data_IF_007617116211
#
_entry.id   IF_007617116211
#
_cell.length_a   1.000
_cell.length_b   1.000
_cell.length_c   1.000
_cell.angle_alpha   90.00
_cell.angle_beta   90.00
_cell.angle_gamma   90.00
#
_symmetry.space_group_name_H-M   'P 1'
#
loop_
_entity.id
_entity.type
_entity.pdbx_description
1 polymer ?
#
# COMPACT_ATOMS: atom_id res chain seq x y z
N UNK A 1 5.19 -16.88 -12.45
CA UNK A 1 3.78 -16.29 -12.02
C UNK A 1 4.67 -14.92 -10.93
N UNK A 2 4.86 -13.62 -10.30
CA UNK A 2 5.70 -13.51 -9.72
C UNK A 2 5.16 -13.84 -8.26
N UNK A 3 5.64 -13.71 -7.53
CA UNK A 3 5.43 -14.26 -6.25
C UNK A 3 4.82 -12.67 -5.80
N UNK A 4 3.58 -12.17 -5.71
CA UNK A 4 2.89 -11.30 -5.17
C UNK A 4 3.90 -10.49 -4.17
N UNK A 5 3.81 -9.19 -4.16
CA UNK A 5 4.38 -8.40 -3.25
C UNK A 5 3.64 -8.79 -1.86
N UNK A 6 2.51 -9.52 -1.11
CA UNK A 6 1.74 -10.09 -0.41
C UNK A 6 2.78 -10.70 0.32
N UNK A 7 3.34 -11.51 -0.53
CA UNK A 7 4.63 -12.66 0.20
C UNK A 7 5.64 -11.91 0.88
N UNK A 8 6.09 -10.77 -0.08
CA UNK A 8 6.92 -9.67 1.04
C UNK A 8 6.43 -9.49 2.15
N UNK A 9 5.38 -8.66 2.58
CA UNK A 9 4.79 -8.44 3.79
C UNK A 9 4.49 -9.86 4.80
N UNK A 10 4.05 -11.14 4.28
CA UNK A 10 4.35 -12.50 5.01
C UNK A 10 5.72 -12.15 5.51
N UNK A 11 6.43 -11.61 5.11
CA UNK A 11 7.93 -12.17 5.67
C UNK A 11 8.94 -12.97 5.17
N UNK A 12 8.41 -13.39 3.90
CA UNK A 12 8.88 -14.54 2.99
C UNK A 12 9.90 -13.83 2.24
N UNK A 13 11.22 -14.94 2.43
CA UNK A 13 12.43 -14.53 1.62
C UNK A 13 12.14 -14.37 -0.16
N UNK A 14 12.26 -13.10 -0.58
CA UNK A 14 11.54 -13.19 -1.84
C UNK A 14 12.72 -12.51 -2.89
N UNK A 15 13.20 -12.61 -4.17
CA UNK A 15 14.24 -12.59 -4.53
C UNK A 15 14.10 -10.88 -5.05
N UNK A 16 14.81 -9.92 -4.85
CA UNK A 16 14.77 -8.57 -5.36
C UNK A 16 14.82 -8.46 -6.59
N UNK A 17 15.39 -9.15 -7.61
CA UNK A 17 15.38 -9.14 -8.82
C UNK A 17 13.80 -9.42 -9.80
N UNK A 18 13.36 -10.47 -8.84
CA UNK A 18 11.74 -10.68 -9.55
C UNK A 18 11.09 -9.51 -9.22
N UNK A 19 11.07 -8.89 -7.62
CA UNK A 19 10.21 -8.17 -7.34
C UNK A 19 10.69 -6.52 -8.30
N UNK A 20 11.70 -6.17 -9.17
CA UNK A 20 12.15 -5.53 -9.52
C UNK A 20 11.60 -5.73 -11.50
N UNK A 21 11.44 -7.27 -11.41
CA UNK A 21 10.58 -7.42 -13.28
C UNK A 21 9.34 -7.03 -12.71
N UNK A 22 8.81 -7.44 -11.59
CA UNK A 22 7.10 -7.05 -11.73
C UNK A 22 7.51 -5.57 -11.66
N UNK A 23 7.79 -4.54 -10.82
CA UNK A 23 8.28 -3.12 -11.45
C UNK A 23 8.42 -2.98 -12.73
N UNK A 24 8.97 -3.43 -13.84
CA UNK A 24 9.37 -3.21 -15.37
C UNK A 24 8.25 -3.50 -15.35
N UNK A 25 7.46 -4.85 -15.37
CA UNK A 25 5.82 -4.87 -15.66
C UNK A 25 4.92 -3.64 -15.33
N UNK A 26 4.80 -3.44 -14.12
CA UNK A 26 4.01 -2.22 -14.07
C UNK A 26 4.87 -0.66 -14.75
N UNK A 27 5.97 -0.58 -14.58
CA UNK A 27 6.40 0.80 -15.47
C UNK A 27 6.64 0.66 -16.82
N UNK A 28 6.43 -0.56 -17.49
CA UNK A 28 6.20 -0.53 -19.44
C UNK A 28 4.95 -0.08 -19.42
N UNK A 29 3.62 0.05 -18.48
CA UNK A 29 2.38 1.08 -18.96
C UNK A 29 2.71 2.21 -18.77
N UNK A 30 3.73 2.93 -18.70
CA UNK A 30 3.97 4.34 -18.22
C UNK A 30 5.29 4.97 -18.81
N UNK A 31 4.90 5.33 -20.24
CA UNK A 31 5.76 5.63 -20.91
C UNK A 31 6.85 6.71 -20.28
N UNK A 32 8.61 6.65 -20.64
CA UNK A 32 9.19 7.72 -19.61
C UNK A 32 9.30 7.26 -18.20
N UNK A 33 8.78 6.25 -17.53
CA UNK A 33 8.74 5.45 -16.17
C UNK A 33 10.26 5.29 -15.86
N UNK A 34 11.03 5.04 -14.76
CA UNK A 34 11.96 4.80 -14.62
C UNK A 34 12.26 3.77 -13.08
N UNK A 35 12.89 2.86 -13.53
CA UNK A 35 12.86 1.41 -12.30
C UNK A 35 14.16 1.59 -11.78
N UNK A 36 14.47 2.31 -10.61
CA UNK A 36 15.64 2.02 -9.77
C UNK A 36 15.38 0.88 -8.59
N UNK A 37 16.69 0.37 -8.73
CA UNK A 37 16.78 -0.52 -7.39
C UNK A 37 18.29 0.03 -6.62
N UNK A 38 17.73 0.29 -5.44
CA UNK A 38 18.72 0.36 -4.36
C UNK A 38 19.31 -0.42 -3.50
N UNK A 39 20.36 -0.97 -3.10
CA UNK A 39 20.59 -1.49 -1.54
C UNK A 39 21.20 -1.37 -0.58
N UNK A 40 21.53 -0.83 0.95
CA UNK A 40 22.13 -0.07 1.54
C UNK A 40 21.60 -0.93 3.14
N UNK A 41 22.42 -1.31 4.01
CA UNK A 41 22.67 -1.58 5.07
C UNK A 41 21.49 -2.94 5.25
N UNK A 42 21.76 -3.96 4.44
CA UNK A 42 20.45 -5.02 4.54
C UNK A 42 19.11 -4.40 4.11
N UNK A 43 18.76 -3.37 3.84
CA UNK A 43 17.58 -2.46 2.86
C UNK A 43 18.07 -2.64 1.49
N UNK A 44 16.47 -3.05 0.94
CA UNK A 44 16.45 -3.22 -0.18
C UNK A 44 15.37 -1.90 -0.33
N UNK A 45 15.74 -0.96 -1.53
CA UNK A 45 14.53 0.27 -2.14
C UNK A 45 14.29 -0.39 -3.85
N UNK A 46 13.33 0.23 -4.30
CA UNK A 46 12.97 -0.41 -5.40
C UNK A 46 11.35 0.86 -5.87
N UNK A 47 11.91 1.47 -6.99
CA UNK A 47 10.93 2.56 -7.14
C UNK A 47 10.51 2.56 -8.21
N UNK A 48 9.74 3.35 -8.48
CA UNK A 48 9.21 3.52 -10.31
C UNK A 48 8.83 4.91 -10.15
N UNK A 49 9.54 5.94 -10.83
CA UNK A 49 9.66 7.34 -10.85
C UNK A 49 9.54 7.47 -12.55
N UNK A 50 8.70 9.21 -12.79
CA UNK A 50 8.53 9.23 -13.77
C UNK A 50 8.86 11.44 -13.52
N UNK A 51 9.80 11.35 -14.20
CA UNK A 51 10.53 12.64 -13.82
C UNK A 51 10.74 12.68 -12.31
N UNK A 52 10.39 14.09 -11.34
CA UNK A 52 10.35 13.91 -10.32
C UNK A 52 9.29 13.37 -9.30
N UNK A 53 8.52 12.63 -9.79
CA UNK A 53 7.45 12.10 -8.92
C UNK A 53 7.64 10.72 -8.57
N UNK A 54 7.54 10.38 -7.36
CA UNK A 54 7.73 8.79 -6.98
C UNK A 54 6.67 8.38 -7.54
N UNK A 55 5.79 7.11 -8.59
CA UNK A 55 4.83 6.16 -8.81
C UNK A 55 4.49 5.37 -7.61
N UNK A 56 5.26 5.00 -7.53
CA UNK A 56 5.64 3.39 -6.45
C UNK A 56 7.38 3.34 -5.74
N UNK A 57 7.14 2.97 -4.75
CA UNK A 57 8.27 2.87 -3.36
C UNK A 57 7.88 1.89 -2.80
N UNK A 58 9.21 0.81 -2.79
CA UNK A 58 9.10 0.03 -1.94
C UNK A 58 10.26 -0.24 -1.24
N UNK A 59 9.95 -0.40 0.34
CA UNK A 59 11.24 -0.07 1.10
C UNK A 59 11.13 -1.72 1.99
N UNK A 60 12.46 -2.79 2.28
CA UNK A 60 11.98 -4.04 2.87
C UNK A 60 13.52 -3.58 3.47
N UNK A 61 13.49 -4.27 4.71
CA UNK A 61 14.06 -3.74 5.58
C UNK A 61 14.26 -5.17 6.62
N UNK A 62 14.92 -5.87 7.60
CA UNK A 62 14.60 -6.86 8.83
C UNK A 62 13.61 -6.07 9.79
N UNK A 63 13.34 -4.58 9.59
CA UNK A 63 12.18 -4.02 10.66
C UNK A 63 11.09 -3.49 10.17
N UNK A 64 11.27 -3.25 9.03
CA UNK A 64 9.81 -2.81 8.26
C UNK A 64 9.38 -3.31 6.57
N UNK A 65 8.78 -3.73 6.30
CA UNK A 65 8.23 -4.23 4.64
C UNK A 65 7.37 -2.58 4.60
N UNK A 66 7.76 -1.34 3.92
CA UNK A 66 6.89 -0.15 3.04
C UNK A 66 6.86 0.00 1.85
N UNK A 67 5.28 -0.05 1.81
CA UNK A 67 5.02 0.51 0.28
C UNK A 67 4.47 1.75 0.10
N UNK A 68 4.23 2.62 -0.98
CA UNK A 68 3.95 3.44 -1.41
C UNK A 68 3.71 3.74 -3.22
N UNK A 69 2.10 4.02 -2.85
CA UNK A 69 1.66 3.99 -4.43
C UNK A 69 0.91 5.70 -4.71
N UNK A 70 0.99 6.14 -5.52
CA UNK A 70 0.80 7.24 -5.92
C UNK A 70 -0.77 6.67 -6.72
N UNK A 71 -1.63 7.68 -6.86
CA UNK A 71 -2.73 7.47 -7.10
C UNK A 71 -2.96 7.53 -8.86
N UNK A 72 -1.93 7.71 -9.77
CA UNK A 72 -1.23 7.63 -10.68
C UNK A 72 -1.48 6.24 -11.20
N UNK A 73 -0.77 5.08 -9.93
CA UNK A 73 -0.60 3.60 -10.00
C UNK A 73 -1.05 3.15 -9.14
N UNK A 74 -2.51 3.41 -8.59
CA UNK A 74 -3.50 3.07 -7.49
C UNK A 74 -3.92 1.53 -8.03
N UNK A 75 -4.54 1.16 -9.64
CA UNK A 75 -4.33 0.23 -9.91
C UNK A 75 -3.07 -1.36 -9.86
N UNK A 76 -2.21 -0.56 -9.55
CA UNK A 76 -0.76 -1.28 -9.40
C UNK A 76 -0.61 -2.42 -8.31
N UNK A 77 -2.00 -1.73 -7.23
CA UNK A 77 -2.15 -2.67 -5.84
C UNK A 77 -2.95 -3.76 -6.29
N UNK A 78 -3.50 -4.05 -7.50
CA UNK A 78 -4.03 -5.43 -7.54
C UNK A 78 -3.23 -6.39 -8.29
N UNK A 79 -2.02 -5.74 -9.40
CA UNK A 79 -1.28 -6.45 -10.08
C UNK A 79 -0.27 -7.05 -8.38
N UNK A 80 0.09 -6.01 -7.40
CA UNK A 80 1.00 -6.56 -6.11
C UNK A 80 0.26 -7.12 -5.28
N UNK A 81 -1.03 -7.89 -5.69
CA UNK A 81 -1.41 -8.59 -4.52
C UNK A 81 -2.14 -8.21 -3.59
N UNK A 82 -2.42 -7.18 -3.63
CA UNK A 82 -3.42 -6.45 -2.70
C UNK A 82 -4.52 -6.07 -3.50
N UNK A 83 -5.36 -6.50 -3.86
CA UNK A 83 -7.04 -6.29 -5.09
C UNK A 83 -7.62 -5.61 -3.98
N UNK A 84 -7.99 -5.96 -2.60
CA UNK A 84 -9.05 -5.47 -1.93
C UNK A 84 -9.09 -4.10 -1.36
N UNK A 85 -7.70 -3.68 -1.66
CA UNK A 85 -7.34 -1.98 -1.25
C UNK A 85 -7.67 -1.55 -2.36
N UNK A 86 -7.19 -1.86 -3.54
CA UNK A 86 -7.70 -1.16 -5.22
C UNK A 86 -9.40 -1.28 -5.02
N UNK A 87 -10.12 -2.70 -4.57
CA UNK A 87 -11.22 -2.39 -4.66
C UNK A 87 -12.34 -1.40 -3.98
N UNK A 88 -11.62 -1.40 -2.59
CA UNK A 88 -12.18 -0.71 -1.56
C UNK A 88 -12.29 1.32 -2.11
N UNK A 89 -10.98 1.56 -2.69
CA UNK A 89 -10.54 3.08 -3.20
C UNK A 89 -10.73 3.45 -4.48
N UNK A 90 -11.21 2.33 -5.23
CA UNK A 90 -11.40 2.31 -6.90
C UNK A 90 -12.37 3.37 -6.96
N UNK A 91 -13.53 3.46 -6.43
CA UNK A 91 -14.53 4.35 -6.61
C UNK A 91 -14.53 5.90 -6.22
N UNK A 92 -13.02 6.11 -5.43
CA UNK A 92 -12.54 7.47 -5.12
C UNK A 92 -11.26 7.46 -5.51
N UNK A 93 -10.65 6.81 -6.85
CA UNK A 93 -9.41 6.95 -7.18
C UNK A 93 -9.30 8.38 -7.23
N UNK A 94 -9.94 9.09 -8.09
CA UNK A 94 -10.04 10.12 -8.50
C UNK A 94 -9.29 11.39 -7.46
N UNK A 95 -9.86 11.07 -6.36
CA UNK A 95 -10.07 11.77 -4.67
C UNK A 95 -8.40 11.63 -4.02
N UNK A 96 -7.94 10.35 -4.16
CA UNK A 96 -6.54 9.74 -3.33
C UNK A 96 -5.58 10.28 -4.20
N UNK A 97 -4.46 10.45 -3.51
CA UNK A 97 -3.13 11.07 -3.56
C UNK A 97 -2.48 10.03 -3.88
N UNK A 98 -2.31 9.14 -2.39
CA UNK A 98 -1.40 8.14 -2.64
C UNK A 98 -2.22 7.12 -1.18
N UNK A 99 -1.24 6.03 -1.19
CA UNK A 99 -1.56 4.89 -0.88
C UNK A 99 -0.12 4.26 0.35
N UNK A 100 -0.19 4.39 1.12
CA UNK A 100 1.20 3.60 2.03
C UNK A 100 0.67 2.82 2.72
N UNK A 101 1.53 1.50 2.61
CA UNK A 101 1.11 0.21 3.20
C UNK A 101 2.61 -0.08 4.19
N UNK A 102 2.46 -0.32 5.73
CA UNK A 102 3.72 -0.77 6.39
C UNK A 102 3.20 -1.81 7.06
N UNK A 103 4.54 -2.47 7.39
CA UNK A 103 4.68 -3.32 8.16
C UNK A 103 5.74 -3.22 9.16
N UNK A 104 5.48 -2.79 10.53
CA UNK A 104 6.22 -2.80 11.27
C UNK A 104 7.09 -4.77 11.69
N UNK A 105 7.75 -4.88 11.48
CA UNK A 105 8.13 -6.81 12.09
C UNK A 105 8.19 -6.88 13.60
N UNK A 106 9.32 -6.31 14.14
CA UNK A 106 9.36 -5.54 15.62
C UNK A 106 8.39 -5.80 16.81
N UNK A 107 7.21 -5.08 16.28
CA UNK A 107 5.87 -5.07 16.83
C UNK A 107 4.81 -5.17 16.31
N UNK A 108 5.29 -6.26 15.17
CA UNK A 108 4.01 -7.30 14.83
C UNK A 108 2.75 -5.98 14.58
N UNK A 109 3.06 -4.53 13.64
CA UNK A 109 1.66 -3.75 13.20
C UNK A 109 2.27 -4.11 12.23
N UNK A 110 0.46 -3.78 11.91
CA UNK A 110 0.32 -3.09 10.13
C UNK A 110 -0.01 -1.91 10.15
N UNK A 111 0.51 -0.65 8.78
CA UNK A 111 0.08 0.50 8.64
C UNK A 111 -0.36 0.53 8.01
N UNK A 112 -2.15 1.09 7.15
CA UNK A 112 -2.43 1.73 6.00
C UNK A 112 -2.84 3.10 6.13
N UNK A 113 -2.48 4.18 5.10
CA UNK A 113 -2.32 5.66 5.25
C UNK A 113 -3.01 5.65 3.50
N UNK A 114 -4.16 6.23 3.70
CA UNK A 114 -4.70 6.74 2.42
C UNK A 114 -4.78 8.38 2.64
N UNK A 115 -4.03 9.25 1.32
CA UNK A 115 -3.95 10.45 1.57
C UNK A 115 -5.17 10.90 0.38
N UNK A 116 -5.97 11.60 0.68
CA UNK A 116 -6.83 12.07 0.17
C UNK A 116 -6.61 13.70 -0.34
N UNK A 117 -7.40 14.41 -0.97
CA UNK A 117 -7.58 15.57 -1.50
C UNK A 117 -7.85 16.59 -0.78
N UNK A 118 -8.38 16.09 0.61
CA UNK A 118 -9.06 16.69 1.83
C UNK A 118 -10.72 17.20 1.39
N UNK A 119 -11.20 16.86 0.47
CA UNK A 119 -12.35 17.48 0.47
C UNK A 119 -13.09 16.54 0.22
N UNK A 120 -12.58 15.60 -0.61
CA UNK A 120 -14.05 14.36 -0.98
C UNK A 120 -13.68 13.11 -0.33
N UNK A 121 -11.98 13.31 -0.27
CA UNK A 121 -11.12 11.99 0.67
C UNK A 121 -10.66 12.56 1.72
N UNK A 122 -11.30 12.11 3.05
CA UNK A 122 -9.92 12.78 4.36
C UNK A 122 -8.73 11.91 3.89
N UNK A 123 -7.73 12.37 4.77
CA UNK A 123 -6.37 11.62 5.40
C UNK A 123 -7.10 10.56 6.12
N UNK A 124 -6.54 9.13 5.75
CA UNK A 124 -7.16 7.88 7.04
C UNK A 124 -5.90 7.31 7.09
N UNK A 125 -5.39 6.84 7.98
CA UNK A 125 -4.71 6.05 8.78
C UNK A 125 -5.75 5.08 9.85
N UNK A 126 -4.88 3.81 9.21
CA UNK A 126 -5.29 2.71 10.44
C UNK A 126 -3.82 1.64 10.66
N UNK A 127 -4.24 1.90 12.42
CA UNK A 127 -3.12 1.25 12.69
C UNK A 127 -3.64 -0.02 13.91
N UNK A 128 -2.89 -1.04 13.01
CA UNK A 128 -3.54 -2.49 13.14
C UNK A 128 -2.25 -3.13 14.58
N UNK A 129 -2.21 -3.91 15.60
CA UNK A 129 -1.82 -4.12 16.58
C UNK A 129 -1.58 -5.73 16.94
N UNK A 130 -1.41 -6.37 17.37
CA UNK A 130 -1.48 -7.64 18.26
C UNK A 130 -2.99 -7.36 19.25
N UNK A 131 -2.55 -6.40 19.77
CA UNK A 131 -3.39 -5.68 21.28
C UNK A 131 -4.72 -4.51 21.06
N UNK A 132 -4.29 -3.82 19.80
CA UNK A 132 -5.34 -2.82 19.31
C UNK A 132 -5.04 -1.65 18.47
N UNK A 133 -6.47 -1.63 17.53
CA UNK A 133 -6.37 -1.30 16.47
C UNK A 133 -6.89 0.68 16.83
N UNK A 134 -5.97 1.71 15.68
CA UNK A 134 -6.75 3.00 15.21
C UNK A 134 -6.95 3.05 14.19
N UNK A 135 -7.94 3.58 14.16
CA UNK A 135 -8.67 3.92 12.75
C UNK A 135 -9.28 5.78 12.49
N UNK A 136 -8.45 6.36 12.14
CA UNK A 136 -8.45 7.80 12.46
C UNK A 136 -8.30 8.48 10.85
N UNK A 137 -9.40 9.60 11.14
CA UNK A 137 -9.72 9.89 9.65
C UNK A 137 -10.09 12.00 10.21
N UNK A 138 -9.06 12.69 8.92
CA UNK A 138 -9.46 14.05 8.89
C UNK A 138 -10.75 14.68 9.60
N UNK A 139 -11.99 13.61 8.89
CA UNK A 139 -13.66 14.08 9.14
C UNK A 139 -13.84 12.57 8.62
N UNK A 140 -15.05 12.73 8.79
CA UNK A 140 -16.17 11.51 8.53
C UNK A 140 -17.31 12.31 8.03
N UNK A 141 -17.82 12.47 6.36
CA UNK A 141 -18.64 13.17 6.30
C UNK A 141 -19.89 12.01 5.61
N UNK A 142 -21.05 12.19 5.44
CA UNK A 142 -22.37 11.43 5.57
C UNK A 142 -23.24 12.00 3.98
N UNK A 143 -23.36 12.04 3.29
CA UNK A 143 -24.20 12.76 2.30
C UNK A 143 -24.65 11.62 1.50
N UNK A 144 -25.70 11.70 0.80
CA UNK A 144 -26.89 10.84 -0.25
C UNK A 144 -25.89 10.23 -1.53
N UNK A 145 -25.08 10.91 -1.57
CA UNK A 145 -23.59 10.50 -2.70
C UNK A 145 -23.09 9.52 -1.56
N UNK A 146 -22.69 9.67 -0.63
CA UNK A 146 -21.19 9.37 -0.22
C UNK A 146 -21.23 9.25 1.05
N UNK A 147 -20.74 7.64 1.93
CA UNK A 147 -20.97 7.67 3.02
C UNK A 147 -19.35 7.11 3.59
N UNK A 148 -18.40 7.97 4.10
CA UNK A 148 -17.23 7.81 4.47
C UNK A 148 -17.01 7.02 5.70
N UNK A 149 -17.95 7.22 6.55
CA UNK A 149 -18.11 5.74 7.83
C UNK A 149 -18.17 4.78 7.25
N UNK A 150 -18.78 4.16 6.29
CA UNK A 150 -18.52 2.84 5.07
C UNK A 150 -17.57 2.62 4.82
N UNK A 151 -16.50 3.81 3.85
CA UNK A 151 -15.43 3.66 3.57
C UNK A 151 -14.71 3.05 4.78
N UNK A 152 -14.37 3.99 5.93
CA UNK A 152 -13.35 3.42 6.91
C UNK A 152 -13.71 2.39 7.26
N UNK A 153 -15.02 1.81 7.64
CA UNK A 153 -15.37 0.22 7.96
C UNK A 153 -14.78 -0.88 6.92
N UNK A 154 -14.97 -0.44 5.61
CA UNK A 154 -14.33 -1.10 4.54
C UNK A 154 -12.85 -1.27 4.76
N UNK A 155 -11.73 -0.28 4.72
CA UNK A 155 -10.70 -0.01 5.01
C UNK A 155 -9.99 -1.08 6.22
N UNK A 156 -11.06 -0.91 7.31
CA UNK A 156 -10.55 -1.82 8.62
C UNK A 156 -10.33 -3.08 8.39
N UNK A 157 -11.73 -3.46 7.48
CA UNK A 157 -11.70 -4.96 7.01
C UNK A 157 -10.98 -5.58 6.57
N UNK A 158 -10.36 -4.63 5.27
CA UNK A 158 -9.28 -5.04 4.49
C UNK A 158 -7.77 -4.87 5.55
N UNK A 159 -7.83 -4.20 6.25
CA UNK A 159 -6.64 -4.27 7.10
C UNK A 159 -6.15 -5.08 7.60
N UNK A 160 -7.62 -5.28 8.58
CA UNK A 160 -7.94 -6.72 9.51
C UNK A 160 -7.44 -8.18 8.85
N UNK A 161 -7.56 -8.13 7.53
CA UNK A 161 -7.55 -9.47 6.91
C UNK A 161 -5.89 -9.48 6.74
N UNK A 162 -5.61 -8.64 5.87
CA UNK A 162 -4.09 -8.21 5.73
C UNK A 162 -3.05 -8.23 6.78
N UNK A 163 -3.48 -8.11 8.42
CA UNK A 163 -2.99 -8.00 9.26
C UNK A 163 -2.51 -8.99 9.99
N UNK A 164 -3.92 -10.08 9.76
CA UNK A 164 -3.79 -11.79 10.05
C UNK A 164 -3.07 -12.47 9.43
N UNK A 165 -3.19 -11.92 8.15
CA UNK A 165 -2.21 -13.36 6.83
C UNK A 165 -0.79 -12.75 6.49
N UNK A 166 -0.54 -11.57 7.22
CA UNK A 166 1.16 -11.20 7.10
C UNK A 166 1.88 -11.76 8.45
N UNK A 167 0.76 -12.13 9.84
CA UNK A 167 1.07 -12.83 10.63
C UNK A 167 1.22 -14.08 10.88
N UNK A 168 0.80 -14.55 9.36
CA UNK A 168 0.43 -16.40 9.67
C UNK A 168 -0.33 -16.79 10.56
N UNK A 169 -1.63 -16.09 10.60
CA UNK A 169 -2.15 -16.29 11.22
C UNK A 169 -3.99 -16.76 10.63
N UNK A 170 -3.93 -17.24 9.31
CA UNK A 170 -4.62 -17.82 8.64
C UNK A 170 -4.60 -19.00 8.19
#
# INVERSE_FOLDING_TARGET
MVKSLREVFRGLPVDPEKIKEAFKSISGKISGSVVSLSSSDSTTYISIQLEDEVLLDLRVSPAVVEMYVSSRLLGALEEMGLPEVFEVLEKYSSYVRSVSISKAIPSSSLYLVVQGDGVNIPNIRLVITKDFFDLSSSFCKITSSDNMCLLLNRILEVGRKYFNEFLGRG
#
